data_IF_156375357874
#
_entry.id   IF_156375357874
#
_cell.length_a   1.000
_cell.length_b   1.000
_cell.length_c   1.000
_cell.angle_alpha   90.00
_cell.angle_beta   90.00
_cell.angle_gamma   90.00
#
_symmetry.space_group_name_H-M   'P 1'
#
loop_
_entity.id
_entity.type
_entity.pdbx_description
1 polymer ?
#
# COMPACT_ATOMS: atom_id res chain seq x y z
N UNK A 1 17.69 31.79 11.06
CA UNK A 1 17.73 30.22 11.11
C UNK A 1 16.62 29.73 10.74
N UNK A 2 16.36 28.59 9.44
CA UNK A 2 15.61 28.42 8.95
C UNK A 2 15.40 26.63 9.79
N UNK A 3 14.74 26.59 10.56
CA UNK A 3 13.73 25.32 10.86
C UNK A 3 13.57 24.11 9.94
N UNK A 4 14.73 23.73 10.03
CA UNK A 4 14.08 22.09 8.65
C UNK A 4 13.30 21.73 9.63
N UNK A 5 12.12 21.97 9.67
CA UNK A 5 11.28 20.85 10.17
C UNK A 5 11.33 18.94 9.27
N UNK A 6 12.14 18.57 9.89
CA UNK A 6 12.61 16.96 9.92
C UNK A 6 11.02 16.23 9.79
N UNK A 7 10.20 16.64 8.42
CA UNK A 7 9.36 16.10 7.81
C UNK A 7 9.17 14.73 7.93
N UNK A 8 8.30 13.90 8.58
CA UNK A 8 8.51 12.49 8.41
C UNK A 8 8.09 12.11 7.00
N UNK A 9 9.05 11.36 6.38
CA UNK A 9 9.25 10.89 5.36
C UNK A 9 7.42 10.49 4.68
N UNK A 10 6.77 10.47 4.05
CA UNK A 10 5.32 10.89 3.49
C UNK A 10 5.52 10.25 1.98
N UNK A 11 4.42 9.58 1.77
CA UNK A 11 4.48 9.20 -0.17
C UNK A 11 3.16 9.64 -0.39
N UNK A 12 2.37 9.87 -1.53
CA UNK A 12 1.50 9.96 -1.77
C UNK A 12 1.07 8.94 -3.28
N UNK A 13 -0.08 8.00 -3.22
CA UNK A 13 -0.26 6.68 -3.50
C UNK A 13 -1.55 6.95 -3.97
N UNK A 14 -1.74 6.62 -5.35
CA UNK A 14 -3.22 6.75 -6.26
C UNK A 14 -3.84 5.27 -5.40
N UNK A 15 -5.53 5.80 -4.91
CA UNK A 15 -6.04 4.75 -4.55
C UNK A 15 -6.43 3.66 -5.35
N UNK A 16 -6.41 3.50 -6.74
CA UNK A 16 -6.19 2.55 -7.49
C UNK A 16 -5.21 1.47 -7.15
N UNK A 17 -3.63 2.13 -6.81
CA UNK A 17 -2.65 1.33 -6.42
C UNK A 17 -2.76 0.65 -4.97
N UNK A 18 -3.37 1.07 -4.35
CA UNK A 18 -3.35 0.60 -2.74
C UNK A 18 -4.74 -0.34 -3.50
N UNK A 19 -5.67 -0.40 -4.17
CA UNK A 19 -6.38 -1.51 -4.53
C UNK A 19 -5.89 -2.65 -4.64
N UNK A 20 -5.16 -1.90 -5.62
CA UNK A 20 -4.41 -3.30 -6.51
C UNK A 20 -2.88 -4.14 -6.09
N UNK A 21 -2.20 -3.30 -4.86
CA UNK A 21 -1.47 -4.38 -4.18
C UNK A 21 -1.86 -5.24 -3.16
N UNK A 22 -2.83 -5.58 -2.87
CA UNK A 22 -4.09 -6.58 -2.20
C UNK A 22 -3.35 -7.63 -1.99
N UNK A 23 -2.40 -8.39 -3.04
CA UNK A 23 -1.56 -9.85 -2.80
C UNK A 23 -0.75 -9.63 -2.13
N UNK A 24 0.01 -8.29 -1.38
CA UNK A 24 1.11 -8.35 -0.64
C UNK A 24 0.98 -8.82 0.56
N UNK A 25 2.20 -9.58 1.20
CA UNK A 25 1.88 -9.79 2.60
C UNK A 25 2.45 -7.90 3.25
N UNK A 26 2.78 -8.42 4.43
CA UNK A 26 3.31 -6.76 5.03
C UNK A 26 4.38 -6.65 5.51
N UNK A 27 5.81 -7.66 5.21
CA UNK A 27 6.81 -6.88 4.83
C UNK A 27 7.22 -6.59 3.42
N UNK A 28 6.02 -7.44 2.50
CA UNK A 28 6.38 -6.49 0.94
C UNK A 28 5.73 -5.57 0.76
N UNK A 29 4.39 -5.06 1.46
CA UNK A 29 4.03 -3.94 1.46
C UNK A 29 4.90 -2.90 1.80
N UNK A 30 5.94 -3.09 3.53
CA UNK A 30 6.18 -1.80 4.03
C UNK A 30 7.85 -1.79 2.64
N UNK A 31 8.27 -2.47 2.26
CA UNK A 31 8.92 -2.62 1.42
C UNK A 31 8.44 -2.13 0.37
N UNK A 32 7.66 -1.89 -0.41
CA UNK A 32 6.57 -0.92 -1.81
C UNK A 32 6.59 0.27 -1.32
N UNK A 33 5.95 0.53 0.46
CA UNK A 33 5.96 1.64 1.00
C UNK A 33 7.29 2.63 0.69
N UNK A 34 8.42 1.99 1.49
CA UNK A 34 9.45 2.21 1.07
C UNK A 34 10.19 2.62 -0.13
N UNK A 35 9.85 1.79 -1.26
CA UNK A 35 10.56 2.32 -2.09
C UNK A 35 9.88 3.38 -2.78
N UNK A 36 8.28 3.49 -2.97
CA UNK A 36 7.89 4.67 -3.30
C UNK A 36 8.36 6.38 -3.26
N UNK A 37 8.30 5.65 -1.40
CA UNK A 37 8.99 7.07 -0.44
C UNK A 37 10.32 7.83 -0.89
N UNK A 38 11.36 6.75 -1.61
CA UNK A 38 12.16 7.34 -2.14
C UNK A 38 12.54 7.67 -3.48
N UNK A 39 11.24 7.63 -4.31
CA UNK A 39 11.02 8.06 -5.47
C UNK A 39 10.80 9.74 -5.98
N UNK A 40 11.10 10.32 -6.39
CA UNK A 40 10.65 11.61 -6.98
C UNK A 40 10.03 11.59 -7.90
N UNK A 41 9.48 12.43 -8.11
CA UNK A 41 8.78 12.81 -9.44
C UNK A 41 9.03 12.56 -10.66
N UNK A 42 8.89 12.07 -12.12
CA UNK A 42 9.17 11.83 -12.94
C UNK A 42 10.42 10.64 -12.44
N UNK A 43 11.07 9.97 -11.72
CA UNK A 43 11.95 8.89 -11.46
C UNK A 43 11.11 7.54 -11.89
N UNK A 44 12.33 7.23 -12.46
CA UNK A 44 12.25 5.61 -12.62
C UNK A 44 13.06 4.60 -12.42
N UNK A 45 14.10 5.37 -11.68
CA UNK A 45 14.96 4.92 -11.05
C UNK A 45 15.48 4.93 -9.62
N UNK A 46 15.55 4.18 -8.67
CA UNK A 46 16.11 4.96 -7.11
C UNK A 46 17.19 3.74 -7.12
N UNK A 47 18.44 4.02 -6.54
CA UNK A 47 18.99 4.08 -6.04
C UNK A 47 19.48 4.25 -3.91
N UNK A 48 19.12 2.44 -3.32
CA UNK A 48 19.26 3.23 -1.99
C UNK A 48 20.29 1.79 -0.97
N UNK A 49 20.19 1.64 0.33
CA UNK A 49 20.88 0.73 0.98
C UNK A 49 20.36 -0.12 2.00
N UNK A 50 20.67 -1.40 2.47
CA UNK A 50 19.73 -1.96 3.05
C UNK A 50 19.94 -1.15 4.68
N UNK A 51 21.42 -0.40 4.59
CA UNK A 51 20.98 0.43 6.22
C UNK A 51 20.13 1.49 5.75
N UNK A 52 20.30 2.03 4.73
CA UNK A 52 18.78 3.09 4.98
C UNK A 52 17.52 2.03 5.00
N UNK A 53 17.10 1.00 4.94
CA UNK A 53 15.92 0.63 4.33
C UNK A 53 15.82 -0.09 6.25
N UNK A 54 16.95 -0.64 6.90
CA UNK A 54 16.38 -0.81 8.30
C UNK A 54 16.31 0.35 8.98
N UNK A 55 17.09 1.50 9.03
CA UNK A 55 16.76 2.64 9.87
C UNK A 55 14.96 3.56 9.13
N UNK A 56 14.80 3.32 8.50
CA UNK A 56 13.42 3.43 7.84
C UNK A 56 12.12 2.69 8.37
N UNK A 57 12.67 1.85 8.04
CA UNK A 57 11.72 0.92 8.87
C UNK A 57 11.80 0.11 10.24
N UNK A 58 12.56 0.53 10.87
CA UNK A 58 12.67 0.66 12.09
C UNK A 58 13.18 -0.80 12.46
N UNK A 59 13.57 -1.86 11.36
CA UNK A 59 14.19 -2.93 11.39
C UNK A 59 15.54 -3.13 12.06
N UNK A 60 15.04 -4.94 13.17
CA UNK A 60 16.55 -5.42 13.84
C UNK A 60 17.60 -5.97 12.64
N UNK A 61 18.78 -5.24 12.79
CA UNK A 61 19.85 -6.06 12.06
C UNK A 61 20.48 -7.12 12.59
N UNK A 62 20.90 -7.58 11.67
CA UNK A 62 21.52 -9.12 12.07
C UNK A 62 20.00 -10.12 12.32
N UNK A 63 19.28 -9.88 12.70
CA UNK A 63 17.81 -10.49 12.68
C UNK A 63 17.15 -11.41 12.17
N UNK A 64 16.19 -12.17 12.13
CA UNK A 64 15.44 -13.02 11.24
C UNK A 64 14.82 -11.80 10.06
N UNK A 65 14.53 -10.72 10.23
CA UNK A 65 13.47 -9.66 9.78
C UNK A 65 14.80 -9.37 8.36
N UNK A 66 15.84 -9.39 8.54
CA UNK A 66 16.49 -9.30 7.64
C UNK A 66 16.62 -10.18 6.30
N UNK A 67 16.47 -11.13 6.98
CA UNK A 67 16.34 -12.46 5.80
C UNK A 67 14.80 -11.98 5.23
N UNK A 68 13.86 -12.16 5.91
CA UNK A 68 12.65 -11.70 5.27
C UNK A 68 12.68 -10.62 4.18
N UNK A 69 13.01 -9.11 4.58
CA UNK A 69 13.22 -8.40 3.82
C UNK A 69 13.97 -8.79 2.60
N UNK A 70 15.50 -9.29 2.86
CA UNK A 70 16.01 -9.77 1.41
C UNK A 70 15.22 -11.00 0.25
N UNK A 71 14.22 -11.75 1.00
CA UNK A 71 13.25 -12.43 0.54
C UNK A 71 12.13 -11.23 -0.33
N UNK A 72 11.60 -10.41 0.39
CA UNK A 72 10.73 -9.40 -0.11
C UNK A 72 11.19 -8.99 -0.98
N UNK A 73 12.58 -8.36 -1.24
CA UNK A 73 13.46 -7.78 -2.69
C UNK A 73 13.46 -8.56 -3.82
N UNK A 74 13.45 -10.08 -3.29
CA UNK A 74 13.75 -11.13 -4.68
C UNK A 74 12.55 -11.59 -4.94
N UNK A 75 11.42 -10.65 -4.14
CA UNK A 75 9.99 -11.62 -5.03
C UNK A 75 9.19 -10.37 -5.27
N UNK A 76 9.88 -8.93 -5.52
CA UNK A 76 9.34 -7.88 -5.10
C UNK A 76 8.32 -7.98 -6.89
N UNK A 77 9.24 -8.44 -7.71
CA UNK A 77 8.68 -8.30 -9.20
C UNK A 77 7.44 -9.04 -9.35
N UNK A 78 7.32 -10.52 -8.85
CA UNK A 78 6.19 -10.97 -9.08
C UNK A 78 4.80 -10.26 -8.36
N UNK A 79 5.24 -9.66 -7.07
CA UNK A 79 4.21 -9.58 -6.09
C UNK A 79 3.85 -8.16 -6.55
N UNK A 80 4.45 -7.19 -7.34
CA UNK A 80 4.08 -6.00 -7.59
C UNK A 80 3.43 -5.82 -9.12
N UNK A 81 3.32 -6.86 -9.43
CA UNK A 81 2.15 -7.10 -10.71
C UNK A 81 0.68 -6.88 -10.79
N UNK A 82 0.18 -6.03 -11.45
CA UNK A 82 -0.90 -5.19 -11.21
C UNK A 82 -1.48 -5.04 -13.04
N UNK A 83 -2.43 -4.83 -12.54
CA UNK A 83 -3.70 -4.68 -14.07
C UNK A 83 -4.32 -3.21 -13.78
N UNK A 84 -4.29 -1.99 -13.81
CA UNK A 84 -5.03 -0.84 -13.65
C UNK A 84 -5.45 -0.36 -15.06
N UNK A 85 -6.76 -0.27 -15.21
CA UNK A 85 -7.40 1.02 -16.11
C UNK A 85 -6.95 2.36 -16.31
N UNK A 86 -6.39 2.81 -17.19
CA UNK A 86 -5.94 4.32 -17.24
C UNK A 86 -6.67 4.75 -17.63
N UNK A 87 -7.38 6.19 -17.34
CA UNK A 87 -8.16 7.12 -18.24
C UNK A 87 -7.16 7.90 -19.47
N UNK A 88 -7.41 8.66 -20.85
CA UNK A 88 -6.44 9.06 -21.53
C UNK A 88 -5.96 10.58 -21.09
N UNK A 89 -6.36 10.31 -19.97
CA UNK A 89 -6.03 11.84 -19.37
C UNK A 89 -4.26 12.07 -18.30
N UNK A 90 -4.45 10.10 -17.83
CA UNK A 90 -3.39 9.78 -17.29
C UNK A 90 -1.90 9.26 -18.22
N UNK A 91 -2.37 9.21 -19.46
CA UNK A 91 -1.91 8.63 -20.49
C UNK A 91 -0.57 9.45 -21.03
N UNK A 92 0.63 8.99 -21.28
CA UNK A 92 1.59 9.85 -22.58
C UNK A 92 0.74 9.98 -23.17
N UNK A 93 1.54 11.74 -24.01
CA UNK A 93 0.69 11.75 -25.21
C UNK A 93 0.89 10.96 -26.46
N UNK A 94 1.83 10.28 -26.39
CA UNK A 94 1.94 8.98 -27.02
C UNK A 94 0.91 8.05 -27.43
N UNK A 95 0.80 7.52 -26.45
CA UNK A 95 -0.03 6.44 -25.77
C UNK A 95 -1.40 7.28 -25.95
N UNK A 96 -1.80 8.55 -25.71
CA UNK A 96 -3.03 8.84 -26.14
C UNK A 96 -3.48 9.09 -27.32
N UNK A 97 -2.50 9.66 -28.19
CA UNK A 97 -2.50 8.92 -29.87
C UNK A 97 -3.03 7.92 -30.49
N UNK A 98 -3.06 6.94 -29.95
CA UNK A 98 -3.44 5.59 -30.29
C UNK A 98 -4.44 5.17 -29.83
N UNK A 99 -5.28 6.33 -28.92
CA UNK A 99 -7.01 5.83 -28.65
C UNK A 99 -7.60 6.05 -29.20
N UNK A 100 -8.60 5.29 -30.32
CA UNK A 100 -9.66 6.00 -31.35
C UNK A 100 -10.64 6.67 -30.82
N UNK A 101 -10.92 7.06 -29.01
CA UNK A 101 -11.54 7.85 -28.82
C UNK A 101 -11.05 8.34 -27.56
N UNK A 102 -11.32 9.97 -27.26
CA UNK A 102 -10.29 10.26 -26.33
C UNK A 102 -11.07 10.07 -24.79
N UNK A 103 -12.18 9.30 -24.92
CA UNK A 103 -12.86 8.21 -23.30
C UNK A 103 -12.67 7.25 -23.21
N UNK A 104 -11.67 6.71 -23.62
CA UNK A 104 -11.01 5.26 -24.21
C UNK A 104 -10.51 5.21 -22.66
N UNK A 105 -10.04 4.16 -22.26
CA UNK A 105 -9.50 3.75 -20.77
C UNK A 105 -8.41 2.41 -21.70
N UNK A 106 -7.05 2.54 -21.20
CA UNK A 106 -6.66 1.82 -21.20
C UNK A 106 -5.70 0.59 -20.13
N UNK A 107 -5.84 -0.69 -20.61
CA UNK A 107 -5.42 -1.34 -19.50
C UNK A 107 -3.80 -1.96 -19.25
N UNK A 108 -2.73 -1.42 -18.09
CA UNK A 108 -1.77 -1.56 -18.39
C UNK A 108 -1.73 -2.70 -17.24
N UNK A 109 -1.12 -3.77 -17.68
CA UNK A 109 -0.80 -4.68 -16.90
C UNK A 109 0.88 -5.39 -17.00
N UNK A 110 1.49 -5.30 -15.96
CA UNK A 110 2.99 -5.43 -15.79
C UNK A 110 3.02 -5.54 -13.99
N UNK A 111 4.42 -5.77 -13.94
CA UNK A 111 4.98 -5.71 -12.33
C UNK A 111 5.72 -3.96 -12.19
N UNK A 112 4.73 -3.33 -11.38
CA UNK A 112 4.72 -2.01 -11.13
C UNK A 112 6.48 -1.64 -10.86
N UNK A 113 7.34 -2.14 -9.93
CA UNK A 113 8.80 -2.70 -8.85
C UNK A 113 9.28 -3.97 -9.54
N UNK A 114 10.53 -3.73 -9.71
CA UNK A 114 12.00 -4.27 -10.07
C UNK A 114 12.93 -4.36 -8.86
N UNK A 115 13.34 -4.82 -8.45
CA UNK A 115 14.78 -4.46 -7.42
C UNK A 115 15.89 -5.22 -7.76
N UNK A 116 17.11 -4.54 -7.90
CA UNK A 116 18.32 -5.81 -7.77
C UNK A 116 19.15 -5.55 -5.98
N UNK A 117 19.57 -6.43 -5.81
CA UNK A 117 20.25 -6.26 -4.35
C UNK A 117 21.59 -6.80 -4.83
N UNK A 118 22.95 -6.05 -4.72
CA UNK A 118 24.24 -6.41 -4.64
C UNK A 118 24.88 -5.97 -3.36
N UNK A 119 26.01 -7.14 -3.25
CA UNK A 119 26.74 -6.84 -2.31
C UNK A 119 27.63 -5.35 -2.59
N UNK A 120 27.57 -4.11 -2.05
CA UNK A 120 28.60 -3.42 -2.18
C UNK A 120 29.61 -3.67 -1.15
N UNK A 121 30.65 -2.71 -1.18
CA UNK A 121 31.99 -2.85 -0.41
C UNK A 121 31.41 -2.63 1.28
N UNK A 122 31.04 -1.64 1.61
CA UNK A 122 29.81 -1.01 2.86
C UNK A 122 29.08 -1.71 3.77
N UNK A 123 28.14 -1.37 2.51
CA UNK A 123 26.79 -2.03 2.65
C UNK A 123 26.30 -2.61 1.40
N UNK A 124 24.98 -3.26 1.63
CA UNK A 124 24.18 -3.52 0.45
C UNK A 124 23.25 -2.79 -0.13
N UNK A 125 23.37 -2.68 -1.58
CA UNK A 125 23.21 -1.99 -2.52
C UNK A 125 21.92 -2.08 -3.52
N UNK A 126 20.60 -1.46 -3.16
CA UNK A 126 19.10 -1.83 -3.57
C UNK A 126 19.03 -0.74 -4.93
N UNK A 127 18.88 -1.60 -6.09
CA UNK A 127 18.53 -0.69 -7.19
C UNK A 127 17.28 -1.12 -7.38
N UNK A 128 16.35 0.13 -7.45
CA UNK A 128 14.71 0.09 -7.77
C UNK A 128 14.11 0.87 -8.58
N UNK A 129 13.78 -0.13 -9.58
CA UNK A 129 13.29 -0.04 -11.34
C UNK A 129 12.09 0.30 -11.06
N UNK A 130 11.36 1.44 -11.05
CA UNK A 130 9.53 1.28 -11.51
C UNK A 130 9.37 1.58 -12.86
N UNK A 131 8.28 0.47 -13.23
CA UNK A 131 7.99 0.57 -14.67
C UNK A 131 7.69 2.13 -15.12
N UNK A 132 8.37 2.26 -16.16
CA UNK A 132 7.82 3.55 -16.75
C UNK A 132 6.24 3.88 -17.09
N UNK A 133 5.44 2.62 -17.58
CA UNK A 133 3.77 2.69 -17.89
C UNK A 133 2.94 3.10 -16.80
N UNK A 134 3.47 2.93 -15.75
CA UNK A 134 3.43 2.97 -14.27
C UNK A 134 3.26 4.77 -13.43
N UNK A 135 4.44 5.13 -14.75
CA UNK A 135 4.94 6.57 -13.81
C UNK A 135 3.43 7.73 -13.70
N UNK A 136 2.93 7.78 -14.78
CA UNK A 136 1.36 8.53 -14.60
C UNK A 136 0.42 8.14 -13.89
N UNK A 137 0.54 7.13 -13.26
CA UNK A 137 -0.59 7.10 -11.87
C UNK A 137 0.22 7.38 -10.64
N UNK A 138 1.58 7.13 -10.58
CA UNK A 138 2.19 7.38 -9.61
C UNK A 138 2.14 9.12 -9.30
N UNK A 139 2.60 9.79 -10.25
CA UNK A 139 2.82 11.15 -10.80
C UNK A 139 1.30 11.88 -10.11
N UNK A 140 0.18 11.32 -11.21
CA UNK A 140 -0.46 12.33 -11.13
C UNK A 140 -1.62 11.91 -9.86
N UNK A 141 -1.44 13.07 -8.45
CA UNK A 141 -2.22 13.57 -7.93
C UNK A 141 -3.17 14.91 -7.74
N UNK A 142 -3.68 14.69 -9.35
CA UNK A 142 -5.16 15.59 -9.45
C UNK A 142 -6.41 15.44 -8.95
N UNK A 143 -6.22 13.52 -9.03
CA UNK A 143 -7.60 12.70 -8.54
C UNK A 143 -6.92 12.00 -7.55
N UNK A 144 -7.72 11.05 -6.78
CA UNK A 144 -7.98 10.48 -5.50
C UNK A 144 -6.94 9.62 -5.18
N UNK A 145 -6.31 10.31 -4.20
CA UNK A 145 -5.03 9.56 -3.67
C UNK A 145 -4.98 9.74 -2.17
N UNK A 146 -4.39 9.21 -1.53
CA UNK A 146 -4.32 8.94 -0.31
C UNK A 146 -2.77 9.35 0.37
N UNK A 147 -2.81 10.20 1.39
CA UNK A 147 -1.06 10.67 2.08
C UNK A 147 -0.73 9.11 2.97
N UNK A 148 0.31 8.64 2.65
CA UNK A 148 0.94 7.37 3.61
C UNK A 148 1.49 8.07 4.25
N UNK A 149 2.33 7.99 5.85
CA UNK A 149 3.53 8.17 6.54
C UNK A 149 4.08 7.21 6.46
N UNK A 150 5.35 6.82 5.84
CA UNK A 150 6.42 5.60 6.06
C UNK A 150 6.33 5.31 8.00
N UNK A 151 6.57 6.37 8.73
CA UNK A 151 6.83 6.29 9.95
C UNK A 151 5.61 5.23 10.65
N UNK A 152 4.53 5.86 10.19
CA UNK A 152 2.98 4.86 10.90
C UNK A 152 3.31 3.51 10.28
N UNK A 153 3.11 3.37 9.30
CA UNK A 153 3.20 2.36 8.34
C UNK A 153 4.44 0.94 9.15
N UNK A 154 5.15 1.50 8.75
CA UNK A 154 6.59 0.94 9.55
C UNK A 154 6.46 0.44 10.88
N UNK A 155 5.40 1.23 11.63
CA UNK A 155 5.00 0.52 13.31
C UNK A 155 3.92 -0.85 13.47
N UNK A 156 3.54 -1.02 12.36
CA UNK A 156 2.71 -2.14 11.59
C UNK A 156 2.52 -3.46 11.55
N UNK A 157 3.05 -4.08 12.74
CA UNK A 157 3.75 -5.76 12.59
C UNK A 157 2.31 -6.45 12.07
N UNK A 158 1.63 -6.35 12.81
CA UNK A 158 0.36 -7.24 12.63
C UNK A 158 -0.41 -7.65 10.98
N UNK A 159 -0.53 -8.62 10.78
CA UNK A 159 -0.60 -9.29 9.98
C UNK A 159 -1.15 -8.55 8.50
N UNK A 160 -2.44 -7.94 8.81
CA UNK A 160 -3.73 -7.61 8.04
C UNK A 160 -3.15 -5.61 8.68
N UNK A 161 -2.94 -5.17 9.59
CA UNK A 161 -2.94 -3.95 10.02
C UNK A 161 -2.21 -2.76 9.40
N UNK A 162 -1.78 -3.13 8.50
CA UNK A 162 -1.07 -2.43 7.27
C UNK A 162 -2.30 -1.80 6.28
N UNK A 163 -2.86 -3.41 5.91
CA UNK A 163 -4.12 -3.02 5.36
C UNK A 163 -5.26 -2.37 5.54
N UNK A 164 -5.70 -2.25 6.64
CA UNK A 164 -6.76 -1.88 6.93
C UNK A 164 -6.25 -0.57 7.38
N UNK A 165 -5.10 -0.11 7.61
CA UNK A 165 -4.81 1.16 8.06
C UNK A 165 -4.60 1.78 6.52
N UNK A 166 -4.03 1.37 5.38
CA UNK A 166 -4.09 1.83 4.04
C UNK A 166 -5.56 1.95 3.79
N UNK A 167 -6.41 1.15 3.66
CA UNK A 167 -7.97 1.74 3.75
C UNK A 167 -8.83 2.46 4.26
N UNK A 168 -8.35 2.50 5.97
CA UNK A 168 -8.92 4.06 6.52
C UNK A 168 -8.20 4.82 6.36
N UNK A 169 -7.20 5.29 5.62
CA UNK A 169 -6.34 6.78 5.09
C UNK A 169 -7.04 7.09 4.08
N UNK A 170 -7.40 5.44 3.06
CA UNK A 170 -8.22 6.15 1.67
C UNK A 170 -9.57 6.30 2.03
N UNK A 171 -10.20 6.03 2.98
CA UNK A 171 -11.87 6.64 3.50
C UNK A 171 -11.72 8.06 4.18
N UNK A 172 -11.00 8.55 4.92
CA UNK A 172 -10.25 9.47 5.68
C UNK A 172 -9.73 10.74 4.77
N UNK A 173 -9.04 10.41 3.75
CA UNK A 173 -8.56 11.58 2.59
C UNK A 173 -8.21 12.64 3.79
N UNK A 174 -8.75 13.51 3.47
CA UNK A 174 -8.24 15.22 4.04
C UNK A 174 -9.24 15.42 5.27
N UNK A 175 -10.59 14.66 5.37
CA UNK A 175 -11.53 14.52 6.10
C UNK A 175 -10.63 14.38 7.73
N UNK A 176 -11.18 15.35 9.04
CA UNK A 176 -11.06 15.16 10.36
C UNK A 176 -11.39 13.71 10.52
N UNK A 177 -12.55 13.54 9.90
CA UNK A 177 -13.33 12.46 10.49
C UNK A 177 -14.17 12.09 9.53
N UNK A 178 -14.35 10.37 9.26
CA UNK A 178 -15.52 9.53 8.39
C UNK A 178 -15.91 8.56 9.27
N UNK A 179 -17.36 8.49 8.85
CA UNK A 179 -18.01 7.13 8.78
C UNK A 179 -18.49 6.37 7.64
N UNK A 180 -17.99 5.16 7.35
CA UNK A 180 -18.10 4.13 6.17
C UNK A 180 -18.97 2.87 6.51
N UNK A 181 -19.01 2.60 6.05
CA UNK A 181 -19.71 0.70 5.90
C UNK A 181 -18.68 -0.04 5.35
N UNK A 182 -18.09 -0.89 5.65
CA UNK A 182 -16.99 -1.95 4.97
C UNK A 182 -17.98 -3.37 5.24
N UNK A 183 -18.33 -3.48 4.22
CA UNK A 183 -19.14 -4.83 3.70
C UNK A 183 -17.97 -6.12 4.04
N UNK A 184 -18.74 -7.67 4.80
CA UNK A 184 -17.93 -8.31 5.23
C UNK A 184 -17.11 -9.34 3.63
N UNK A 185 -18.01 -9.25 3.02
CA UNK A 185 -18.25 -9.79 1.46
C UNK A 185 -18.72 -8.89 0.45
N UNK A 186 -18.99 -8.50 -0.82
CA UNK A 186 -19.51 -8.03 -1.56
C UNK A 186 -18.68 -8.22 -2.73
N UNK A 187 -19.21 -8.39 -4.08
CA UNK A 187 -19.50 -8.99 -5.19
C UNK A 187 -18.94 -7.70 -6.42
N UNK A 188 -18.96 -6.38 -5.73
CA UNK A 188 -17.92 -5.04 -5.86
C UNK A 188 -16.73 -5.41 -6.18
N UNK A 189 -16.65 -4.94 -7.47
CA UNK A 189 -14.70 -5.32 -8.15
C UNK A 189 -14.82 -3.82 -7.61
N UNK A 190 -15.57 -2.39 -7.62
CA UNK A 190 -14.79 -0.94 -7.01
C UNK A 190 -14.83 -1.05 -5.16
N UNK A 191 -15.27 -1.70 -5.07
CA UNK A 191 -15.44 -1.84 -3.25
C UNK A 191 -15.66 -3.03 -2.40
N UNK A 192 -14.36 -3.56 -2.72
CA UNK A 192 -14.26 -4.89 -2.32
C UNK A 192 -14.62 -4.69 -0.54
N UNK A 193 -15.15 -6.45 -0.13
CA UNK A 193 -15.39 -6.18 1.13
C UNK A 193 -14.36 -6.44 1.87
N UNK A 194 -14.40 -6.49 3.17
CA UNK A 194 -13.23 -6.42 4.05
C UNK A 194 -12.44 -8.20 4.09
N UNK A 195 -13.03 -8.69 3.98
CA UNK A 195 -12.57 -10.81 3.49
C UNK A 195 -12.11 -10.42 2.34
N UNK A 196 -12.02 -9.95 1.17
CA UNK A 196 -11.67 -9.54 -0.14
C UNK A 196 -10.09 -8.55 -0.22
N UNK A 197 -10.49 -7.77 0.37
CA UNK A 197 -9.24 -6.79 0.71
C UNK A 197 -7.99 -7.82 0.91
N UNK A 198 -8.33 -8.02 2.25
CA UNK A 198 -7.03 -8.34 3.11
C UNK A 198 -6.87 -10.11 2.70
N UNK A 199 -7.36 -10.46 1.60
CA UNK A 199 -6.98 -11.83 0.58
C UNK A 199 -7.03 -13.05 1.62
N UNK A 200 -8.13 -13.09 2.46
CA UNK A 200 -8.02 -13.97 3.39
C UNK A 200 -9.01 -15.21 3.18
N UNK A 201 -9.57 -15.19 1.76
CA UNK A 201 -10.19 -16.56 1.63
C UNK A 201 -11.37 -16.79 2.46
N UNK A 202 -11.53 -17.83 2.86
CA UNK A 202 -12.26 -19.39 3.59
C UNK A 202 -11.86 -18.56 5.11
N UNK A 203 -10.45 -18.38 5.30
CA UNK A 203 -10.42 -18.91 6.77
C UNK A 203 -10.78 -17.74 7.53
N UNK A 204 -11.41 -17.88 9.06
CA UNK A 204 -11.74 -17.60 9.70
C UNK A 204 -13.69 -17.17 9.06
N UNK A 205 -14.41 -18.22 8.71
CA UNK A 205 -15.43 -17.86 8.06
C UNK A 205 -16.68 -17.68 9.16
N UNK A 206 -16.04 -17.80 10.52
CA UNK A 206 -17.54 -16.83 11.53
C UNK A 206 -16.84 -15.65 11.65
N UNK A 207 -17.76 -14.75 12.01
CA UNK A 207 -17.83 -13.23 12.29
C UNK A 207 -17.02 -13.54 13.58
N UNK A 208 -17.27 -14.10 14.49
CA UNK A 208 -16.56 -14.41 16.11
C UNK A 208 -15.17 -14.58 16.02
N UNK A 209 -14.61 -15.39 14.94
CA UNK A 209 -13.77 -15.69 14.80
C UNK A 209 -12.52 -14.94 14.10
N UNK A 210 -13.37 -14.19 12.89
CA UNK A 210 -12.60 -13.10 12.08
C UNK A 210 -12.44 -12.16 12.92
N UNK A 211 -13.66 -11.17 13.60
CA UNK A 211 -13.31 -10.48 14.86
C UNK A 211 -12.31 -10.41 15.99
N UNK A 212 -11.96 -11.99 16.44
CA UNK A 212 -11.37 -11.96 17.54
C UNK A 212 -10.23 -12.25 16.79
N UNK A 213 -9.62 -12.77 15.80
CA UNK A 213 -8.50 -12.79 15.03
C UNK A 213 -7.52 -11.88 14.18
N UNK A 214 -8.43 -10.87 13.62
CA UNK A 214 -8.23 -10.18 12.21
C UNK A 214 -8.74 -8.68 12.71
N UNK A 215 -10.16 -8.55 12.76
CA UNK A 215 -10.30 -7.07 13.16
C UNK A 215 -9.35 -6.36 14.50
N UNK A 216 -10.23 -7.07 15.45
CA UNK A 216 -9.60 -5.89 16.66
C UNK A 216 -8.41 -6.50 17.54
N UNK A 217 -7.44 -7.50 16.69
CA UNK A 217 -5.89 -7.20 16.79
C UNK A 217 -5.60 -6.54 16.37
N UNK A 218 -5.86 -5.86 14.97
CA UNK A 218 -5.02 -4.96 14.03
C UNK A 218 -6.01 -3.44 14.35
N UNK A 219 -7.21 -2.94 14.59
CA UNK A 219 -7.74 -2.13 14.88
C UNK A 219 -7.37 -1.63 16.43
N UNK A 220 -6.75 -2.94 17.29
CA UNK A 220 -6.05 -1.88 18.44
C UNK A 220 -4.53 -1.77 18.41
N UNK A 221 -3.99 -2.46 17.61
CA UNK A 221 -2.48 -2.12 17.16
C UNK A 221 -2.61 -0.97 16.05
N UNK A 222 -3.54 -0.72 15.64
CA UNK A 222 -3.05 1.07 14.69
C UNK A 222 -3.60 2.07 15.73
N UNK A 223 -4.31 1.85 16.78
CA UNK A 223 -4.81 2.81 17.52
C UNK A 223 -3.34 2.97 18.62
N UNK A 224 -2.87 2.16 18.99
CA UNK A 224 -1.49 2.11 19.81
C UNK A 224 -0.73 2.37 18.84
N UNK A 225 -0.47 2.14 18.03
CA UNK A 225 0.79 2.25 16.92
C UNK A 225 0.73 3.71 16.52
N UNK A 226 0.44 3.88 15.64
CA UNK A 226 0.23 5.13 14.69
C UNK A 226 -0.36 6.26 15.91
N UNK A 227 -0.24 7.80 15.14
CA UNK A 227 -0.47 9.37 15.91
C UNK A 227 -1.45 9.82 14.87
N UNK A 228 -1.53 9.07 13.54
CA UNK A 228 -2.26 10.15 12.49
C UNK A 228 -4.00 9.70 11.94
N UNK A 229 -4.54 8.08 12.95
CA UNK A 229 -5.65 7.80 13.13
C UNK A 229 -6.22 7.40 13.74
N UNK A 230 -7.23 7.66 14.60
CA UNK A 230 -8.01 6.58 15.67
C UNK A 230 -9.35 5.80 14.34
N UNK A 231 -8.71 4.82 14.94
CA UNK A 231 -10.50 3.76 14.77
C UNK A 231 -11.24 2.95 15.52
N UNK A 232 -12.64 3.44 15.68
CA UNK A 232 -13.57 2.56 16.24
C UNK A 232 -14.66 1.91 14.99
N UNK A 233 -14.61 0.89 15.18
CA UNK A 233 -16.04 0.08 14.75
C UNK A 233 -16.97 -0.30 15.22
N UNK A 234 -17.87 -0.51 14.91
CA UNK A 234 -19.58 -1.53 15.00
C UNK A 234 -19.69 -2.27 14.17
N UNK A 235 -20.08 -3.54 14.94
CA UNK A 235 -20.84 -4.49 14.01
C UNK A 235 -22.00 -4.38 13.39
N UNK A 236 -22.43 -3.66 12.24
CA UNK A 236 -24.37 -4.10 11.52
C UNK A 236 -24.53 -5.18 11.80
N UNK A 237 -25.88 -5.12 11.38
CA UNK A 237 -26.44 -7.07 11.29
C UNK A 237 -27.71 -6.70 10.27
N UNK A 238 -26.87 -7.74 8.61
CA UNK A 238 -28.32 -7.58 8.37
C UNK A 238 -29.60 -8.01 8.76
N UNK A 239 -30.62 -7.72 9.54
CA UNK A 239 -31.52 -9.30 10.14
C UNK A 239 -31.05 -9.71 11.33
N UNK A 240 -31.81 -10.41 12.25
CA UNK A 240 -31.46 -10.84 13.80
C UNK A 240 -30.37 -11.95 13.84
N UNK A 241 -29.77 -12.05 12.22
CA UNK A 241 -28.90 -13.10 12.79
C UNK A 241 -27.39 -13.31 12.06
N UNK A 242 -27.43 -12.37 10.99
CA UNK A 242 -25.86 -11.93 10.36
C UNK A 242 -24.96 -10.84 10.35
N UNK A 243 -23.86 -10.80 10.63
CA UNK A 243 -23.32 -9.29 10.72
C UNK A 243 -23.50 -8.94 9.20
N UNK A 244 -23.20 -7.66 8.77
CA UNK A 244 -23.46 -7.11 7.36
C UNK A 244 -21.87 -7.35 7.06
#
# INVERSE_FOLDING_TARGET
>A
MNEIQNREPKFCQADELIKALHIMNNTELKFMFYALSKRKLGETTVQTTMTDLVKHLKIDWGGEQIKTYKKAIRTIIQKSVLTVEMTADRLSDADRMRLANPNDTVLISGALLSAKLFNGINDMVIDLNFNKDFIPMLDDLRHDFTWIYLEQMARLDGKYSARIYEWCKMQLKDKDQCDFIWYLNTDSKEAPGIRQWLNIGDKYSEYKAFNRRVLKPSFDEINESTSDIQISFKPLRNGRRAPI
#
